data_IF_639846900428
#
_entry.id   IF_639846900428
#
_cell.length_a   1.000
_cell.length_b   1.000
_cell.length_c   1.000
_cell.angle_alpha   90.00
_cell.angle_beta   90.00
_cell.angle_gamma   90.00
#
_symmetry.space_group_name_H-M   'P 1'
#
loop_
_entity.id
_entity.type
_entity.pdbx_description
1 polymer ?
#
# COMPACT_ATOMS: atom_id res chain seq x y z
N UNK A 1 28.52 -18.11 -34.93
CA UNK A 1 28.81 -16.74 -34.19
C UNK A 1 27.72 -15.75 -34.07
N UNK A 2 27.31 -15.19 -34.99
CA UNK A 2 25.46 -14.09 -35.40
C UNK A 2 24.86 -15.03 -33.96
N UNK A 3 24.61 -16.36 -34.35
CA UNK A 3 23.72 -16.62 -33.51
C UNK A 3 23.51 -17.12 -31.91
N UNK A 4 24.89 -17.35 -31.73
CA UNK A 4 25.47 -17.37 -30.03
C UNK A 4 25.88 -15.70 -29.46
N UNK A 5 25.68 -14.79 -30.24
CA UNK A 5 25.40 -13.48 -30.11
C UNK A 5 24.40 -13.06 -29.92
N UNK A 6 23.22 -13.11 -30.29
CA UNK A 6 21.72 -13.05 -30.45
C UNK A 6 21.39 -13.57 -29.34
N UNK A 7 21.37 -14.97 -29.15
CA UNK A 7 20.77 -15.45 -27.73
C UNK A 7 21.52 -15.04 -26.43
N UNK A 8 22.90 -14.96 -26.24
CA UNK A 8 24.04 -14.18 -25.47
C UNK A 8 22.87 -12.38 -24.82
N UNK A 9 22.72 -11.73 -25.79
CA UNK A 9 21.45 -10.57 -25.71
C UNK A 9 20.38 -10.88 -25.16
N UNK A 10 19.99 -11.80 -25.62
CA UNK A 10 18.29 -12.16 -25.03
C UNK A 10 18.81 -12.48 -23.45
N UNK A 11 19.67 -13.45 -23.42
CA UNK A 11 19.55 -13.78 -22.11
C UNK A 11 20.08 -12.93 -20.97
N UNK A 12 20.51 -11.98 -21.26
CA UNK A 12 21.51 -10.74 -20.71
C UNK A 12 20.12 -10.02 -20.44
N UNK A 13 19.10 -9.48 -21.32
CA UNK A 13 17.80 -8.91 -21.20
C UNK A 13 16.65 -9.41 -20.49
N UNK A 14 16.91 -10.52 -20.22
CA UNK A 14 15.45 -11.39 -19.18
C UNK A 14 15.78 -11.18 -18.19
N UNK A 15 17.39 -11.13 -17.51
CA UNK A 15 18.12 -11.03 -16.73
C UNK A 15 17.86 -9.60 -15.84
N UNK A 16 17.68 -8.33 -16.76
CA UNK A 16 17.35 -7.11 -16.53
C UNK A 16 15.65 -6.63 -16.41
N UNK A 17 15.00 -7.66 -16.46
CA UNK A 17 13.66 -7.36 -16.75
C UNK A 17 12.90 -7.76 -15.29
N UNK A 18 13.64 -8.35 -14.54
CA UNK A 18 12.77 -8.87 -13.23
C UNK A 18 12.42 -7.33 -11.90
N UNK A 19 12.15 -6.04 -12.24
CA UNK A 19 12.09 -5.16 -11.31
C UNK A 19 11.08 -4.80 -11.78
N UNK A 20 9.91 -4.76 -12.35
CA UNK A 20 8.76 -4.03 -12.65
C UNK A 20 7.47 -4.84 -12.27
N UNK A 21 7.79 -5.22 -10.71
CA UNK A 21 6.08 -6.17 -10.53
C UNK A 21 5.64 -6.25 -8.92
N UNK A 22 6.97 -5.88 -8.19
CA UNK A 22 6.65 -5.23 -6.72
C UNK A 22 6.18 -3.88 -6.57
N UNK A 23 5.24 -3.73 -6.10
CA UNK A 23 4.49 -2.41 -6.17
C UNK A 23 5.31 -1.25 -5.09
N UNK A 24 6.99 -0.83 -5.92
CA UNK A 24 7.32 -0.25 -5.12
C UNK A 24 6.60 1.15 -4.94
N UNK A 25 7.07 1.13 -3.54
CA UNK A 25 6.66 1.88 -2.76
C UNK A 25 7.80 3.13 -1.74
N UNK A 26 7.42 4.64 -2.03
CA UNK A 26 8.96 5.33 -1.58
C UNK A 26 8.67 5.14 0.19
N UNK A 27 9.75 4.89 0.79
CA UNK A 27 9.80 4.69 2.23
C UNK A 27 8.83 5.55 3.25
N UNK A 28 8.11 5.19 3.87
CA UNK A 28 7.11 6.10 4.90
C UNK A 28 6.16 6.96 4.02
N UNK A 29 5.72 6.84 3.23
CA UNK A 29 4.82 6.98 1.97
C UNK A 29 3.46 6.13 2.75
N UNK A 30 2.16 6.47 2.91
CA UNK A 30 1.13 6.18 3.60
C UNK A 30 -0.13 6.31 2.79
N UNK A 31 -1.05 5.18 2.95
CA UNK A 31 -2.21 5.36 1.95
C UNK A 31 -3.06 4.96 2.90
N UNK A 32 -4.79 5.42 2.74
CA UNK A 32 -5.97 4.66 3.17
C UNK A 32 -6.26 3.28 2.76
N UNK A 33 -6.96 2.52 4.16
CA UNK A 33 -7.05 0.93 3.68
C UNK A 33 -8.94 1.64 3.04
N UNK A 34 -8.98 0.87 1.71
CA UNK A 34 -10.24 0.94 1.42
C UNK A 34 -11.51 0.50 2.02
N UNK A 35 -11.46 -0.70 2.77
CA UNK A 35 -12.49 -1.10 3.48
C UNK A 35 -12.49 -0.88 5.02
N UNK A 36 -11.77 -0.36 5.88
CA UNK A 36 -11.77 0.27 6.88
C UNK A 36 -10.87 1.37 7.14
N UNK A 37 -11.61 2.10 8.05
CA UNK A 37 -11.48 3.87 7.87
C UNK A 37 -10.38 3.69 9.28
N UNK A 38 -10.19 3.20 10.04
CA UNK A 38 -9.11 2.90 11.13
C UNK A 38 -8.06 2.32 10.92
N UNK A 39 -7.68 1.55 9.60
CA UNK A 39 -6.62 1.05 8.95
C UNK A 39 -5.93 2.09 7.85
N UNK A 40 -4.55 1.85 7.48
CA UNK A 40 -3.58 2.34 6.48
C UNK A 40 -2.51 1.44 6.16
N UNK A 41 -1.90 1.90 5.10
CA UNK A 41 -0.56 0.82 4.54
C UNK A 41 0.32 1.92 4.67
N UNK A 42 1.11 1.62 5.45
CA UNK A 42 2.34 2.27 5.35
C UNK A 42 3.76 1.33 4.33
N UNK A 43 4.54 2.25 3.97
CA UNK A 43 5.88 1.68 2.84
C UNK A 43 6.72 1.23 3.69
N UNK A 44 7.04 0.12 4.06
CA UNK A 44 8.41 -0.49 4.73
C UNK A 44 8.94 -1.70 3.31
N UNK A 45 10.13 -1.05 3.51
CA UNK A 45 10.83 -2.38 2.50
C UNK A 45 10.72 -2.52 0.68
N UNK A 46 10.14 -1.15 0.59
CA UNK A 46 9.46 -1.29 -1.00
C UNK A 46 8.09 -1.86 -0.77
N UNK A 47 7.39 -2.17 0.42
CA UNK A 47 6.25 -2.51 0.22
C UNK A 47 5.34 -2.26 1.34
N UNK A 48 3.66 -1.90 0.70
CA UNK A 48 2.54 -1.47 1.65
C UNK A 48 2.40 -2.49 2.21
N UNK A 49 2.42 -2.26 3.76
CA UNK A 49 1.97 -3.18 5.00
C UNK A 49 0.92 -2.80 5.44
N UNK A 50 -0.24 -3.18 5.77
CA UNK A 50 -1.11 -3.04 6.91
C UNK A 50 -0.62 -2.62 8.16
N UNK A 51 -1.40 -1.32 8.64
CA UNK A 51 -1.63 -1.18 9.97
C UNK A 51 -2.69 -0.68 10.28
N UNK A 52 -2.92 -0.74 11.37
CA UNK A 52 -4.21 0.01 12.42
C UNK A 52 -3.73 1.29 13.16
N UNK A 53 -4.82 2.42 13.30
CA UNK A 53 -4.48 2.96 14.39
C UNK A 53 -4.86 3.07 15.33
N UNK A 54 -5.00 3.49 16.78
CA UNK A 54 -5.10 3.69 18.25
C UNK A 54 -6.61 3.30 18.32
N UNK A 55 -7.43 2.73 19.04
CA UNK A 55 -8.71 2.77 19.56
C UNK A 55 -9.16 4.30 19.62
N UNK A 56 -10.21 4.40 18.69
CA UNK A 56 -11.31 5.06 18.92
C UNK A 56 -10.47 6.41 17.62
N UNK A 57 -9.05 5.98 16.76
CA UNK A 57 -8.93 6.71 16.10
C UNK A 57 -8.95 6.27 14.41
N UNK A 58 -9.02 7.15 13.73
CA UNK A 58 -9.03 6.81 12.11
C UNK A 58 -7.64 7.23 11.09
N UNK A 59 -8.01 6.67 10.64
CA UNK A 59 -6.50 7.33 9.32
C UNK A 59 -7.01 8.41 8.65
N UNK A 60 -6.39 9.76 8.78
CA UNK A 60 -6.58 10.65 7.73
C UNK A 60 -5.92 10.68 6.63
N UNK A 61 -6.38 10.47 5.31
CA UNK A 61 -5.68 10.58 3.93
C UNK A 61 -4.95 12.54 4.31
N UNK A 62 -5.33 13.16 4.23
CA UNK A 62 -5.07 14.64 4.01
C UNK A 62 -3.89 14.92 5.21
N UNK A 63 -3.79 14.31 6.11
CA UNK A 63 -3.02 14.67 7.21
C UNK A 63 -2.13 13.64 7.64
N UNK A 64 -1.94 12.49 6.93
CA UNK A 64 -1.25 11.02 6.77
C UNK A 64 -1.31 10.52 8.42
N UNK A 65 -1.78 11.01 9.36
CA UNK A 65 -1.83 10.58 10.35
C UNK A 65 -3.64 9.84 11.23
N UNK A 66 -2.78 9.24 12.37
CA UNK A 66 -4.62 9.00 12.85
C UNK A 66 -4.89 9.82 13.46
N UNK A 67 -6.11 10.20 13.03
CA UNK A 67 -7.46 11.07 14.18
C UNK A 67 -8.11 10.78 14.96
N UNK A 68 -8.76 11.41 15.87
CA UNK A 68 -10.00 11.16 16.52
C UNK A 68 -10.87 10.65 15.34
N UNK A 69 -11.17 9.52 15.17
CA UNK A 69 -12.98 8.80 14.44
C UNK A 69 -13.65 9.78 14.27
N UNK A 70 -14.43 11.06 14.86
CA UNK A 70 -15.31 11.71 14.63
C UNK A 70 -15.16 12.80 14.10
N UNK A 71 -13.62 12.93 13.62
CA UNK A 71 -13.28 14.15 12.82
C UNK A 71 -13.17 13.45 11.43
N UNK A 72 -13.04 12.23 11.11
CA UNK A 72 -12.96 11.01 9.66
C UNK A 72 -14.09 11.39 9.03
N UNK A 73 -14.71 11.71 7.91
CA UNK A 73 -15.84 12.01 7.14
C UNK A 73 -16.32 10.12 6.44
N UNK A 74 -14.58 9.55 6.83
CA UNK A 74 -14.33 8.09 6.31
C UNK A 74 -15.26 6.92 7.55
N UNK A 75 -14.98 7.41 8.62
CA UNK A 75 -15.30 6.55 9.64
C UNK A 75 -17.09 7.57 10.30
N UNK A 76 -17.22 8.45 9.15
CA UNK A 76 -18.49 9.12 10.41
C UNK A 76 -20.13 8.05 9.78
N UNK A 77 -20.08 7.02 9.13
CA UNK A 77 -20.91 7.02 8.26
C UNK A 77 -21.47 5.39 8.40
N UNK A 78 -21.78 4.79 10.07
CA UNK A 78 -23.05 3.24 9.29
C UNK A 78 -21.75 1.69 9.47
N UNK A 79 -21.67 1.62 10.80
CA UNK A 79 -21.30 0.34 11.27
C UNK A 79 -23.29 0.01 11.15
N UNK A 80 -23.19 -1.10 10.20
CA UNK A 80 -24.40 -2.14 10.50
C UNK A 80 -24.08 -2.57 11.68
N UNK A 81 -24.99 -1.75 12.52
CA UNK A 81 -25.30 -2.75 13.62
C UNK A 81 -25.87 -3.84 12.91
N UNK A 82 -24.55 -4.88 13.35
CA UNK A 82 -25.28 -6.51 13.06
C UNK A 82 -26.37 -6.65 14.31
N UNK A 83 -27.43 -6.53 14.41
CA UNK A 83 -28.46 -6.32 15.37
C UNK A 83 -29.19 -7.67 15.03
N UNK A 84 -28.36 -8.57 16.04
CA UNK A 84 -29.43 -10.11 15.99
C UNK A 84 -29.10 -10.96 15.11
#
# INVERSE_FOLDING_TARGET
>A
MRFLYQTLVVLLSALLLDTAAAADCRHGATRPDRFDCHAYHRCHAGEFVRQHCGAGQAYSAFTSVCEPEWRSPACRQGVPEVIN
#
